data_IF_024107344028
#
_entry.id   IF_024107344028
#
_cell.length_a   1.000
_cell.length_b   1.000
_cell.length_c   1.000
_cell.angle_alpha   90.00
_cell.angle_beta   90.00
_cell.angle_gamma   90.00
#
_symmetry.space_group_name_H-M   'P 1'
#
loop_
_entity.id
_entity.type
_entity.pdbx_description
1 polymer ?
#
# COMPACT_ATOMS: atom_id res chain seq x y z
N UNK A 1 -17.59 -12.83 -6.15
CA UNK A 1 -16.05 -13.45 -6.16
C UNK A 1 -15.05 -12.95 -4.73
N UNK A 2 -15.38 -13.34 -3.55
CA UNK A 2 -14.20 -12.71 -2.43
C UNK A 2 -12.96 -12.57 -3.16
N UNK A 3 -12.51 -11.19 -3.38
CA UNK A 3 -11.04 -11.02 -3.74
C UNK A 3 -10.07 -11.54 -2.52
N UNK A 4 -9.13 -12.30 -2.71
CA UNK A 4 -8.47 -12.66 -1.48
C UNK A 4 -7.96 -11.17 -1.30
N UNK A 5 -7.80 -10.77 0.08
CA UNK A 5 -6.84 -9.39 0.61
C UNK A 5 -5.65 -10.08 0.48
N UNK A 6 -4.58 -9.65 -0.58
CA UNK A 6 -3.35 -9.66 -0.86
C UNK A 6 -2.68 -8.71 -0.05
N UNK A 7 -2.00 -8.90 0.76
CA UNK A 7 -0.86 -8.20 2.26
C UNK A 7 0.30 -8.47 1.57
N UNK A 8 0.57 -7.29 1.70
CA UNK A 8 2.10 -6.69 0.76
C UNK A 8 3.09 -6.87 1.81
N UNK A 9 3.96 -7.24 2.39
CA UNK A 9 5.31 -7.01 3.08
C UNK A 9 5.62 -5.50 2.87
N UNK A 10 6.40 -4.59 3.98
CA UNK A 10 7.32 -3.61 3.70
C UNK A 10 8.38 -3.86 2.60
N UNK A 11 8.82 -4.65 2.12
CA UNK A 11 9.79 -5.15 0.86
C UNK A 11 9.30 -5.00 0.06
N UNK A 12 7.69 -5.80 -0.67
CA UNK A 12 6.78 -5.77 -1.91
C UNK A 12 6.42 -4.31 -1.73
N UNK A 13 5.58 -3.60 -1.07
CA UNK A 13 5.31 -2.21 -1.35
C UNK A 13 7.04 -1.09 -1.20
N UNK A 14 7.74 -1.41 -0.60
CA UNK A 14 8.73 -1.04 -1.10
C UNK A 14 9.13 -0.98 -2.61
N UNK A 15 9.53 -2.45 -3.13
CA UNK A 15 9.23 -2.51 -4.52
C UNK A 15 8.63 -1.90 -5.07
N UNK A 16 6.85 -1.89 -5.02
CA UNK A 16 5.60 -1.53 -5.88
C UNK A 16 6.45 0.10 -6.20
N UNK A 17 6.35 0.46 -4.75
CA UNK A 17 6.23 1.81 -4.84
C UNK A 17 7.87 2.40 -5.79
N UNK A 18 8.62 1.79 -6.01
CA UNK A 18 10.03 2.15 -6.45
C UNK A 18 10.76 3.20 -5.52
N UNK A 19 10.86 2.67 -4.29
CA UNK A 19 11.48 3.37 -2.76
C UNK A 19 12.10 2.42 -2.14
N UNK A 20 13.36 2.54 -1.29
CA UNK A 20 14.01 1.62 -0.31
C UNK A 20 12.76 1.23 0.64
N UNK A 21 13.34 -0.18 1.55
CA UNK A 21 12.27 -0.37 2.74
C UNK A 21 12.60 0.49 3.55
N UNK A 22 14.02 1.01 3.71
CA UNK A 22 14.48 1.98 4.86
C UNK A 22 13.45 3.67 4.73
N UNK A 23 13.15 3.89 3.62
CA UNK A 23 12.60 4.93 2.91
C UNK A 23 11.14 5.08 3.84
N UNK A 24 10.02 3.84 3.57
CA UNK A 24 9.36 3.32 4.09
C UNK A 24 9.04 3.61 6.01
N UNK A 25 10.33 2.74 6.23
CA UNK A 25 10.41 2.33 7.77
C UNK A 25 10.81 4.08 8.68
N UNK A 26 11.37 4.65 8.29
CA UNK A 26 11.74 6.15 8.45
C UNK A 26 10.23 7.11 8.03
N UNK A 27 9.21 7.17 7.45
CA UNK A 27 8.09 7.68 6.78
C UNK A 27 7.37 6.85 8.11
N UNK A 28 7.30 5.69 8.00
CA UNK A 28 6.21 5.37 9.05
C UNK A 28 6.49 5.91 10.55
N UNK A 29 8.28 6.08 11.00
CA UNK A 29 8.70 6.47 12.46
C UNK A 29 8.33 8.14 12.76
N UNK A 30 9.19 8.77 11.34
CA UNK A 30 8.59 10.04 11.30
C UNK A 30 7.15 10.86 10.76
N UNK A 31 6.55 9.98 10.29
CA UNK A 31 4.88 10.65 10.13
C UNK A 31 4.14 9.74 10.56
N UNK A 32 4.15 9.36 11.95
CA UNK A 32 3.23 8.70 12.63
C UNK A 32 1.78 9.30 12.89
N UNK A 33 0.80 8.84 13.17
CA UNK A 33 -0.66 9.42 13.10
C UNK A 33 -1.09 10.46 13.69
N UNK A 34 -0.18 11.48 14.82
CA UNK A 34 -0.13 12.24 14.50
C UNK A 34 0.34 13.46 13.49
N UNK A 35 1.24 13.68 12.94
CA UNK A 35 1.78 14.26 11.92
C UNK A 35 0.84 14.70 10.70
N UNK A 36 1.23 16.08 10.42
CA UNK A 36 0.55 16.46 9.20
C UNK A 36 -0.27 16.19 7.80
N UNK A 37 1.03 15.09 7.76
CA UNK A 37 0.59 13.93 6.99
C UNK A 37 1.21 12.49 7.19
N UNK A 38 -0.16 12.17 7.70
CA UNK A 38 0.07 10.76 8.36
C UNK A 38 0.19 9.94 7.68
N UNK A 39 1.85 8.79 7.65
CA UNK A 39 1.50 8.04 6.76
C UNK A 39 0.91 6.41 7.20
N UNK A 40 0.19 6.07 5.71
CA UNK A 40 -0.69 5.05 5.99
C UNK A 40 -0.11 4.02 6.95
N UNK A 41 -0.62 3.71 8.11
CA UNK A 41 -0.88 2.77 9.25
C UNK A 41 -0.42 1.36 8.38
N UNK A 42 0.07 0.42 8.89
CA UNK A 42 -0.19 -0.88 7.85
C UNK A 42 -1.21 -2.04 9.03
N UNK A 43 -2.15 -2.52 8.39
CA UNK A 43 -3.33 -2.72 8.92
C UNK A 43 -2.68 -4.70 9.38
N UNK A 44 -1.95 -4.95 8.91
CA UNK A 44 -1.48 -6.23 9.12
C UNK A 44 -0.09 -6.61 9.58
N UNK A 45 0.38 -7.91 10.43
CA UNK A 45 1.81 -7.98 9.78
C UNK A 45 2.15 -9.44 9.26
N UNK A 46 3.38 -8.98 7.74
CA UNK A 46 3.28 -10.27 7.17
C UNK A 46 4.69 -10.70 7.55
N UNK A 47 4.84 -11.86 8.18
CA UNK A 47 5.69 -12.60 9.01
C UNK A 47 6.42 -11.31 9.84
N UNK A 48 7.63 -10.68 9.90
CA UNK A 48 8.48 -10.08 11.02
C UNK A 48 7.80 -8.26 10.70
N UNK A 49 7.15 -8.21 9.79
CA UNK A 49 7.25 -6.88 8.79
C UNK A 49 5.89 -6.62 8.80
N UNK A 50 5.63 -4.96 8.96
CA UNK A 50 4.36 -4.56 8.71
C UNK A 50 3.79 -4.66 7.47
N UNK A 51 2.68 -4.62 7.15
CA UNK A 51 1.88 -5.18 6.21
C UNK A 51 0.87 -4.40 5.68
N UNK A 52 0.25 -3.88 4.36
CA UNK A 52 -0.31 -2.76 4.18
C UNK A 52 -1.21 -3.96 2.73
N UNK A 53 -2.59 -3.57 2.72
CA UNK A 53 -3.49 -4.14 1.66
C UNK A 53 -3.05 -3.66 -0.07
N UNK A 54 -3.99 -3.88 -0.80
CA UNK A 54 -3.59 -3.09 -1.92
C UNK A 54 -4.01 -1.81 -2.27
N UNK A 55 -5.18 -1.43 -1.46
CA UNK A 55 -5.91 -0.11 -1.63
C UNK A 55 -5.45 0.95 -0.90
N UNK A 56 -3.66 0.22 0.57
CA UNK A 56 -2.88 1.15 0.75
C UNK A 56 -1.99 1.66 -0.36
N UNK A 57 -2.06 0.41 -1.24
CA UNK A 57 -0.58 0.45 -1.28
C UNK A 57 -0.58 2.13 -2.54
N UNK A 58 -1.74 2.28 -2.92
CA UNK A 58 -2.46 3.20 -3.84
C UNK A 58 -2.11 4.88 -3.02
N UNK A 59 -2.74 4.71 -1.59
CA UNK A 59 -2.43 5.89 -0.34
C UNK A 59 -0.91 5.89 -0.17
N UNK A 60 -0.24 5.11 -0.15
CA UNK A 60 1.14 5.21 0.03
C UNK A 60 2.11 5.91 -1.39
N UNK A 61 1.51 5.46 -2.53
CA UNK A 61 2.21 6.19 -3.46
C UNK A 61 1.82 7.45 -3.54
N UNK A 62 0.67 7.82 -3.93
CA UNK A 62 -0.27 9.17 -3.16
C UNK A 62 0.50 9.88 -2.26
N UNK A 63 0.88 9.45 -1.20
CA UNK A 63 2.14 10.06 -0.40
C UNK A 63 3.08 10.58 -0.28
N UNK A 64 3.98 9.48 -1.76
CA UNK A 64 5.28 10.02 -1.97
C UNK A 64 4.66 10.79 -3.74
N UNK A 65 4.05 10.96 -3.50
CA UNK A 65 3.57 12.53 -4.55
C UNK A 65 3.57 11.11 -6.31
N UNK A 66 3.51 10.28 -6.31
CA UNK A 66 3.33 8.82 -7.36
C UNK A 66 2.32 9.17 -7.83
N UNK A 67 2.15 8.41 -9.24
CA UNK A 67 1.24 8.13 -9.68
C UNK A 67 0.34 7.05 -9.36
N UNK A 68 -0.93 6.61 -9.30
CA UNK A 68 -1.70 5.49 -8.75
C UNK A 68 -0.65 4.27 -9.97
N UNK A 69 -0.70 3.03 -9.38
CA UNK A 69 0.00 1.77 -10.24
C UNK A 69 -1.08 2.15 -11.37
N UNK A 70 -0.66 1.87 -12.56
CA UNK A 70 -1.49 1.76 -13.78
C UNK A 70 -1.70 0.32 -13.80
N UNK A 71 -2.79 0.10 -12.80
CA UNK A 71 -3.46 -1.42 -12.95
C UNK A 71 -4.77 -0.77 -13.76
N UNK A 72 -4.45 -1.61 -15.06
CA UNK A 72 -5.89 -1.47 -16.03
C UNK A 72 -7.54 -2.19 -14.94
N UNK A 73 -8.26 -1.17 -14.82
CA UNK A 73 -9.42 -1.54 -13.89
C UNK A 73 -10.25 -2.78 -14.75
N UNK A 74 -9.73 -4.33 -14.80
CA UNK A 74 -10.78 -4.99 -15.53
C UNK A 74 -11.73 -5.04 -14.20
N UNK A 75 -12.66 -4.02 -14.37
CA UNK A 75 -13.71 -4.49 -13.94
C UNK A 75 -15.15 -4.91 -14.72
N UNK A 76 -14.88 -6.06 -15.34
CA UNK A 76 -15.89 -6.70 -16.53
C UNK A 76 -16.61 -7.59 -15.27
N UNK A 77 -17.33 -7.12 -14.68
CA UNK A 77 -18.34 -7.32 -14.07
C UNK A 77 -19.69 -7.62 -15.01
N UNK A 78 -19.35 -8.37 -15.92
CA UNK A 78 -20.78 -8.84 -16.91
C UNK A 78 -21.66 -9.70 -15.66
N UNK A 79 -22.50 -8.68 -15.75
CA UNK A 79 -23.41 -8.99 -14.64
C UNK A 79 -24.73 -9.48 -15.69
N UNK A 80 -24.46 -10.86 -16.11
CA UNK A 80 -25.35 -11.27 -17.38
C UNK A 80 -25.77 -13.00 -16.88
N UNK A 81 -26.96 -12.94 -15.88
CA UNK A 81 -28.35 -13.57 -16.11
C UNK A 81 -29.70 -13.05 -15.05
#
# INVERSE_FOLDING_TARGET
>A
MARTREYLSTAQVAAEVGVDRSTITTSLRRHGPKSTRPFPVPRVRVGSSPGWDEDQLDDIRAWFGLPARGRPRTHTNTEEA
#
